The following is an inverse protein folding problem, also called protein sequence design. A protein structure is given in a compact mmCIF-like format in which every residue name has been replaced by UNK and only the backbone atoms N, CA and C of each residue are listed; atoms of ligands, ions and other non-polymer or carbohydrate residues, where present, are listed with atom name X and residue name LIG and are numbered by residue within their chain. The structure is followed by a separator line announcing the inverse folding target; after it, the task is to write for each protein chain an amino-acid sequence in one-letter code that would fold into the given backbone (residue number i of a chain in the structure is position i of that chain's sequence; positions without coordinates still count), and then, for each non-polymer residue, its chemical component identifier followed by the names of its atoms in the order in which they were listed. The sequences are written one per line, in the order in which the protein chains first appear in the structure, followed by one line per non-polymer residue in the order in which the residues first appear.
data_IF_049412369274
#
_entry.id   IF_049412369274
#
_cell.length_a   1.000
_cell.length_b   1.000
_cell.length_c   1.000
_cell.angle_alpha   90.00
_cell.angle_beta   90.00
_cell.angle_gamma   90.00
#
_symmetry.space_group_name_H-M   'P 1'
#
loop_
_entity.id
_entity.type
_entity.pdbx_description
1 polymer ?
#
# COMPACT_ATOMS: atom_id res chain seq x y z
N UNK A 1 5.28 -17.90 13.91
CA UNK A 1 5.11 -17.00 12.94
C UNK A 1 6.05 -17.74 11.27
N UNK A 2 5.31 -17.73 10.27
CA UNK A 2 6.13 -17.91 9.31
C UNK A 2 7.52 -17.89 8.86
N UNK A 3 8.39 -18.62 8.70
CA UNK A 3 9.70 -18.28 8.19
C UNK A 3 9.63 -16.95 6.84
N UNK A 4 10.85 -16.01 7.02
CA UNK A 4 11.08 -15.36 6.07
C UNK A 4 11.31 -16.20 4.73
N UNK A 5 10.64 -16.16 3.39
CA UNK A 5 11.22 -16.90 2.34
C UNK A 5 12.23 -16.12 1.05
N UNK A 6 12.20 -16.73 0.01
CA UNK A 6 13.07 -15.58 -1.08
C UNK A 6 12.33 -14.11 -1.48
N UNK A 7 13.53 -13.21 -1.49
CA UNK A 7 13.72 -12.29 -2.04
C UNK A 7 12.42 -11.87 -3.51
N UNK A 8 11.28 -11.29 -3.11
CA UNK A 8 10.23 -11.01 -3.96
C UNK A 8 10.63 -9.85 -5.08
N UNK A 9 10.33 -8.73 -4.41
CA UNK A 9 10.98 -7.78 -4.77
C UNK A 9 12.01 -6.78 -4.09
N UNK A 10 12.69 -5.75 -4.71
CA UNK A 10 13.88 -5.07 -4.32
C UNK A 10 13.56 -3.66 -4.56
N UNK A 11 13.68 -2.87 -3.88
CA UNK A 11 13.28 -1.05 -3.95
C UNK A 11 14.58 -0.42 -3.64
N UNK A 12 14.47 1.38 -3.73
CA UNK A 12 15.50 1.84 -3.24
C UNK A 12 15.86 1.99 -2.15
N UNK A 13 14.67 1.84 -1.36
CA UNK A 13 14.17 1.85 0.34
C UNK A 13 13.98 0.71 1.01
N UNK A 14 13.20 -0.40 0.63
CA UNK A 14 12.84 -1.57 1.11
C UNK A 14 13.48 -2.67 0.10
N UNK A 15 12.94 -3.63 0.65
CA UNK A 15 13.18 -4.77 0.16
C UNK A 15 11.92 -6.13 0.85
N UNK A 16 11.12 -6.66 -0.39
CA UNK A 16 10.00 -7.98 0.33
C UNK A 16 10.60 -8.85 -0.01
N UNK A 17 10.44 -9.89 0.70
CA UNK A 17 10.36 -10.79 0.63
C UNK A 17 9.12 -12.16 0.92
N UNK A 18 8.93 -13.28 0.73
CA UNK A 18 8.18 -13.84 0.72
C UNK A 18 7.98 -14.34 2.70
N UNK A 19 6.99 -14.55 2.83
CA UNK A 19 6.21 -14.74 4.41
C UNK A 19 5.13 -15.96 4.32
N UNK A 20 5.54 -17.54 4.28
CA UNK A 20 4.81 -18.13 4.11
C UNK A 20 3.88 -18.20 2.82
N UNK A 21 3.04 -18.64 2.95
CA UNK A 21 1.57 -18.87 1.75
C UNK A 21 1.25 -17.54 1.91
N UNK A 22 0.34 -16.87 2.41
CA UNK A 22 -0.29 -15.74 2.24
C UNK A 22 0.41 -13.99 2.55
N UNK A 23 1.58 -13.92 2.92
CA UNK A 23 1.83 -13.05 3.75
C UNK A 23 3.43 -12.74 2.87
N UNK A 24 3.81 -11.08 2.56
CA UNK A 24 5.28 -10.62 2.44
C UNK A 24 6.07 -10.18 3.92
N UNK A 25 6.89 -10.19 4.02
CA UNK A 25 7.80 -9.30 4.65
C UNK A 25 8.81 -8.33 3.74
N UNK A 26 8.17 -6.61 3.97
CA UNK A 26 8.76 -5.22 3.49
C UNK A 26 9.97 -4.95 4.76
N UNK A 27 10.74 -5.06 4.70
CA UNK A 27 12.23 -4.29 5.28
C UNK A 27 12.80 -3.17 4.60
N UNK A 28 12.82 -2.81 6.07
CA UNK A 28 13.76 -1.41 5.42
C UNK A 28 15.38 -1.52 5.40
N UNK A 29 15.82 -0.93 3.98
CA UNK A 29 17.50 -1.47 4.20
C UNK A 29 18.10 -0.33 5.27
N UNK A 30 17.33 0.70 5.29
CA UNK A 30 18.37 1.63 6.29
C UNK A 30 17.62 1.28 7.83
N UNK A 31 16.81 0.56 8.20
CA UNK A 31 16.28 0.21 9.32
C UNK A 31 15.27 1.31 9.95
N UNK A 32 14.71 2.04 9.20
CA UNK A 32 13.35 2.95 9.17
C UNK A 32 12.38 2.44 10.05
N UNK A 33 11.64 2.93 10.65
CA UNK A 33 10.62 2.24 11.43
C UNK A 33 9.35 2.43 10.52
N UNK A 34 8.78 1.48 10.19
CA UNK A 34 7.20 0.88 9.42
C UNK A 34 6.56 1.35 10.23
N UNK A 35 6.18 1.28 11.39
CA UNK A 35 5.06 1.66 12.41
C UNK A 35 3.72 2.46 11.85
N UNK A 36 4.48 3.64 11.46
CA UNK A 36 3.34 4.68 11.08
C UNK A 36 2.61 4.28 9.73
N UNK A 37 3.35 3.49 8.81
CA UNK A 37 2.87 3.05 7.48
C UNK A 37 1.92 2.09 7.85
N UNK A 38 2.21 0.99 9.10
CA UNK A 38 1.29 -0.13 9.49
C UNK A 38 0.23 0.67 10.19
N UNK A 39 0.30 1.67 10.98
CA UNK A 39 -0.75 1.86 11.77
C UNK A 39 -1.72 2.82 10.59
N UNK A 40 -1.02 3.48 9.02
CA UNK A 40 -2.13 4.05 8.60
C UNK A 40 -3.23 3.11 7.71
N UNK A 41 -2.75 1.67 7.57
CA UNK A 41 -2.87 0.53 6.31
C UNK A 41 -4.11 -0.07 7.36
N UNK A 42 -3.81 -0.41 9.06
CA UNK A 42 -4.46 -0.79 9.61
C UNK A 42 -5.77 -0.14 9.86
N UNK A 43 -5.64 1.40 9.87
CA UNK A 43 -6.74 2.27 10.21
C UNK A 43 -7.73 2.59 8.85
N UNK A 44 -7.19 2.52 7.32
CA UNK A 44 -7.91 2.12 6.07
C UNK A 44 -8.66 0.93 6.19
N UNK A 45 -8.00 0.02 6.61
CA UNK A 45 -8.68 -1.49 6.65
C UNK A 45 -10.13 -1.40 7.28
N UNK A 46 -9.70 -1.05 8.83
CA UNK A 46 -11.10 -0.94 9.21
C UNK A 46 -11.98 0.09 8.49
N UNK A 47 -11.54 0.90 8.20
CA UNK A 47 -12.64 1.90 7.68
C UNK A 47 -13.22 0.89 5.80
N UNK A 48 -12.57 -0.35 5.60
CA UNK A 48 -12.79 -1.32 4.57
C UNK A 48 -12.22 -0.42 2.96
N UNK A 49 -11.15 0.41 3.24
CA UNK A 49 -10.87 0.97 1.95
C UNK A 49 -9.77 -0.02 2.06
N UNK A 50 -8.99 -0.46 0.62
CA UNK A 50 -8.51 -1.83 0.01
C UNK A 50 -6.92 -1.58 0.07
N UNK A 51 -6.40 -2.04 1.22
CA UNK A 51 -5.02 -1.91 1.64
C UNK A 51 -4.48 -3.33 2.00
N UNK A 52 -3.65 -3.81 1.91
CA UNK A 52 -2.73 -5.12 2.47
C UNK A 52 -3.35 -5.20 4.00
N UNK A 53 -3.48 -6.07 4.30
CA UNK A 53 -4.17 -6.44 5.70
C UNK A 53 -2.77 -6.55 6.50
N UNK A 54 -2.56 -5.70 7.84
CA UNK A 54 -1.08 -5.59 8.34
C UNK A 54 -1.16 -6.75 9.12
N UNK A 55 -0.23 -7.75 9.41
CA UNK A 55 -0.12 -8.80 10.34
C UNK A 55 0.85 -8.49 12.00
N UNK A 56 1.53 -7.71 11.37
CA UNK A 56 2.71 -7.50 12.05
C UNK A 56 3.49 -6.46 11.99
N UNK A 57 4.39 -5.78 13.27
CA UNK A 57 5.50 -4.95 12.67
C UNK A 57 6.42 -5.60 13.36
N UNK A 58 7.76 -5.97 12.96
CA UNK A 58 8.68 -6.76 14.10
C UNK A 58 10.20 -5.96 13.81
N UNK A 59 11.39 -6.80 14.55
CA UNK A 59 12.75 -6.28 14.12
C UNK A 59 12.74 -4.98 14.61
N UNK A 60 12.10 -4.37 15.94
CA UNK A 60 12.05 -3.28 16.83
C UNK A 60 11.87 -2.05 15.36
N UNK A 61 10.53 -2.41 14.43
CA UNK A 61 9.85 -1.62 13.39
C UNK A 61 10.52 -1.61 12.34
N UNK A 62 11.27 -1.93 11.58
CA UNK A 62 12.36 -2.74 10.40
C UNK A 62 11.65 -3.31 9.74
N UNK A 63 10.71 -3.95 10.22
CA UNK A 63 10.05 -4.93 9.68
C UNK A 63 8.44 -4.81 9.45
N UNK A 64 7.93 -4.90 7.78
CA UNK A 64 6.14 -4.99 8.06
C UNK A 64 5.86 -6.21 7.21
N UNK A 65 4.78 -7.30 8.30
CA UNK A 65 4.87 -8.18 7.88
C UNK A 65 3.21 -7.89 7.06
N UNK A 66 2.96 -8.04 6.25
CA UNK A 66 1.18 -8.05 5.74
C UNK A 66 0.93 -8.89 4.34
N UNK A 67 -0.43 -8.97 4.14
CA UNK A 67 -0.94 -9.57 3.28
C UNK A 67 -0.40 -9.37 1.91
N UNK A 68 0.19 -10.44 1.14
CA UNK A 68 0.72 -10.76 0.10
C UNK A 68 -0.49 -10.81 -1.10
N UNK A 69 -1.16 -9.61 -1.86
CA UNK A 69 -1.66 -9.69 -3.03
C UNK A 69 -1.42 -9.87 -4.31
N UNK A 70 -2.23 -11.00 -4.32
CA UNK A 70 -1.87 -11.28 -6.09
C UNK A 70 -2.50 -10.70 -6.85
N UNK A 71 -1.62 -10.51 -8.08
CA UNK A 71 -2.20 -9.60 -9.24
C UNK A 71 -0.82 -8.76 -9.87
N UNK A 72 -1.16 -8.69 -11.42
CA UNK A 72 -0.51 -7.80 -12.26
C UNK A 72 -0.38 -6.10 -11.34
N UNK A 73 0.35 -5.44 -11.26
CA UNK A 73 0.17 -3.76 -11.16
C UNK A 73 -0.60 -3.21 -12.37
N UNK A 74 -1.28 -2.56 -11.94
CA UNK A 74 -2.16 -1.53 -12.88
C UNK A 74 -1.50 -0.79 -14.13
N UNK A 75 0.03 -0.43 -13.88
CA UNK A 75 0.92 -0.25 -14.94
C UNK A 75 1.22 -1.11 -15.65
N UNK A 76 1.39 -2.91 -15.29
CA UNK A 76 1.66 -3.69 -16.29
C UNK A 76 0.61 -3.94 -17.31
N UNK A 77 -0.16 -4.09 -16.84
CA UNK A 77 -1.77 -3.95 -17.04
C UNK A 77 -2.22 -2.96 -18.31
N UNK A 78 -1.45 -1.56 -18.36
CA UNK A 78 -1.91 -0.42 -19.06
C UNK A 78 -0.65 -0.82 -20.31
N UNK A 79 0.37 -1.15 -19.73
CA UNK A 79 1.81 -1.30 -20.89
C UNK A 79 1.13 -2.22 -21.61
N UNK A 80 0.95 -3.72 -21.09
CA UNK A 80 0.15 -4.84 -21.89
C UNK A 80 -1.37 -4.06 -22.76
N UNK A 81 -1.74 -3.32 -22.21
CA UNK A 81 -3.36 -3.29 -22.78
C UNK A 81 -4.09 -2.20 -22.96
N UNK A 82 -3.14 -1.15 -23.54
CA UNK A 82 -3.80 0.41 -23.45
C UNK A 82 -4.65 0.70 -23.61
N UNK A 83 -5.63 0.31 -24.28
CA UNK A 83 -6.77 0.25 -24.76
C UNK A 83 -7.66 0.59 -23.26
N UNK A 84 -7.54 -0.42 -22.67
CA UNK A 84 -7.72 -0.15 -21.20
C UNK A 84 -7.51 0.66 -20.14
N UNK A 85 -6.83 2.05 -20.80
CA UNK A 85 -6.75 3.10 -20.18
C UNK A 85 -7.95 3.83 -19.47
N UNK A 86 -9.27 3.89 -20.35
CA UNK A 86 -10.63 4.70 -19.48
C UNK A 86 -10.81 4.13 -18.16
N UNK A 87 -10.94 2.77 -18.72
CA UNK A 87 -11.63 1.63 -17.32
C UNK A 87 -10.70 2.04 -16.11
N UNK A 88 -9.09 1.61 -16.22
CA UNK A 88 -8.06 1.93 -15.12
C UNK A 88 -8.13 3.41 -14.37
N UNK A 89 -8.14 4.30 -15.38
CA UNK A 89 -8.43 5.61 -15.08
C UNK A 89 -9.42 5.98 -13.98
N UNK A 90 -10.53 5.82 -14.73
CA UNK A 90 -11.89 5.32 -13.81
C UNK A 90 -11.61 4.53 -12.20
N UNK A 91 -10.79 3.51 -12.10
CA UNK A 91 -10.88 2.49 -10.65
C UNK A 91 -9.42 3.76 -10.37
N UNK A 92 -9.05 3.97 -10.74
CA UNK A 92 -7.80 4.99 -9.93
C UNK A 92 -8.95 6.01 -9.27
N UNK A 93 -9.24 7.15 -9.90
CA UNK A 93 -10.22 7.88 -9.24
C UNK A 93 -11.11 7.28 -8.10
N UNK A 94 -11.49 6.43 -8.23
CA UNK A 94 -12.40 5.69 -7.60
C UNK A 94 -11.64 5.35 -5.98
N UNK A 95 -10.32 4.85 -6.36
CA UNK A 95 -9.72 4.62 -5.18
C UNK A 95 -9.51 6.46 -3.98
N UNK A 96 -9.05 6.89 -4.94
CA UNK A 96 -8.91 8.22 -4.18
C UNK A 96 -10.18 8.80 -3.93
N UNK A 97 -11.40 9.25 -4.78
CA UNK A 97 -12.16 9.61 -4.05
C UNK A 97 -12.82 8.77 -2.94
N UNK A 98 -12.83 7.65 -2.98
CA UNK A 98 -12.96 6.56 -1.73
C UNK A 98 -12.30 6.94 -0.45
N UNK A 99 -10.78 7.20 -0.93
CA UNK A 99 -9.69 7.37 0.59
C UNK A 99 -9.88 9.08 1.00
N UNK A 100 -10.70 9.86 0.43
CA UNK A 100 -11.11 11.38 1.01
C UNK A 100 -12.45 11.56 1.56
N UNK A 101 -13.06 10.30 1.61
CA UNK A 101 -14.61 9.85 2.03
C UNK A 101 -13.83 9.28 3.34
N UNK A 102 -12.83 8.62 4.17
CA UNK A 102 -12.40 8.56 5.11
C UNK A 102 -11.67 9.97 6.28
N UNK A 103 -12.34 9.68 7.35
CA UNK A 103 -11.57 11.08 8.12
C UNK A 103 -10.29 10.76 8.12
N UNK A 104 -9.99 12.06 8.65
CA UNK A 104 -8.26 12.11 8.34
C UNK A 104 -7.87 11.98 9.69
N UNK A 105 -7.30 10.99 10.32
CA UNK A 105 -6.83 10.77 11.81
C UNK A 105 -5.86 11.86 12.36
N UNK A 106 -6.02 12.56 13.40
CA UNK A 106 -5.09 13.91 14.04
C UNK A 106 -3.79 13.68 14.35
N UNK A 107 -3.37 11.94 14.20
CA UNK A 107 -2.46 11.88 14.56
C UNK A 107 -1.25 11.48 12.69
N UNK A 108 -1.98 11.96 11.74
CA UNK A 108 -1.35 11.83 10.32
C UNK A 108 -0.59 13.37 10.37
N UNK A 109 0.47 13.51 10.12
CA UNK A 109 1.01 14.16 9.79
C UNK A 109 0.40 15.26 8.45
N UNK A 110 0.00 16.48 8.92
CA UNK A 110 -0.43 17.81 8.28
C UNK A 110 0.59 17.73 6.70
N UNK A 111 0.06 18.16 5.50
CA UNK A 111 -0.03 18.73 4.21
C UNK A 111 -0.13 19.83 4.08
N UNK A 112 1.19 20.44 3.69
CA UNK A 112 1.26 22.09 3.32
C UNK A 112 0.09 22.59 2.76
N UNK A 113 -0.59 21.52 1.79
CA UNK A 113 -1.56 22.14 0.97
C UNK A 113 -2.90 22.42 1.71
N UNK A 114 -3.43 21.84 2.58
CA UNK A 114 -4.56 22.12 3.68
C UNK A 114 -5.26 20.95 3.05
N UNK A 115 -7.00 20.98 3.83
CA UNK A 115 -7.27 19.89 3.75
C UNK A 115 -7.53 19.12 5.04
N UNK A 116 -8.68 18.24 4.97
CA UNK A 116 -8.83 17.52 6.29
C UNK A 116 -9.20 15.72 5.64
N UNK A 117 -8.61 15.70 4.11
CA UNK A 117 -8.58 14.51 3.43
C UNK A 117 -7.20 13.86 3.56
N UNK A 118 -7.41 12.22 3.91
CA UNK A 118 -6.22 11.09 3.70
C UNK A 118 -5.75 11.55 2.14
N UNK A 119 -4.25 11.99 2.17
CA UNK A 119 -3.57 11.69 0.52
C UNK A 119 -2.50 10.93 0.80
N UNK A 120 -2.60 10.14 0.05
CA UNK A 120 -1.32 8.87 -0.09
C UNK A 120 -0.18 9.85 -0.61
N UNK A 121 -0.11 10.48 -1.78
CA UNK A 121 1.12 11.46 -1.96
C UNK A 121 2.18 10.63 -3.07
N UNK A 122 1.69 9.36 -3.43
CA UNK A 122 2.12 8.40 -4.44
C UNK A 122 1.06 7.78 -4.85
N UNK A 123 -0.15 8.00 -5.49
CA UNK A 123 -1.19 7.72 -5.81
C UNK A 123 -0.81 7.45 -7.70
N UNK A 124 -0.15 5.75 -7.97
CA UNK A 124 -0.26 5.99 -9.70
C UNK A 124 -0.01 4.67 -9.97
N UNK A 125 -0.47 4.38 -11.26
CA UNK A 125 -1.01 2.74 -11.49
C UNK A 125 -0.27 1.72 -10.86
N UNK A 126 1.12 2.07 -10.77
CA UNK A 126 2.68 1.11 -10.42
C UNK A 126 2.07 0.93 -8.51
N UNK A 127 1.90 1.51 -7.90
CA UNK A 127 1.21 1.57 -6.44
C UNK A 127 -0.42 1.10 -6.45
N UNK A 128 -0.79 -0.06 -7.32
CA UNK A 128 -2.52 -0.51 -7.49
C UNK A 128 -2.08 -1.40 -7.99
N UNK A 129 -2.67 -2.66 -7.09
CA UNK A 129 -2.20 -3.89 -7.47
C UNK A 129 -3.79 -4.69 -8.27
N UNK A 130 -3.20 -4.97 -9.37
CA UNK A 130 -5.44 -5.68 -9.90
C UNK A 130 -5.43 -7.10 -9.43
N UNK A 131 -5.94 -7.01 -8.07
CA UNK A 131 -6.28 -8.44 -7.62
C UNK A 131 -7.52 -8.89 -7.80
N UNK A 132 -8.17 -10.51 -7.90
CA UNK A 132 -9.29 -10.89 -8.01
C UNK A 132 -10.31 -10.43 -6.99
N UNK A 133 -9.77 -9.85 -6.22
CA UNK A 133 -10.81 -9.65 -5.60
C UNK A 133 -11.09 -7.91 -5.67
N UNK A 134 -10.45 -7.05 -6.38
CA UNK A 134 -9.97 -6.17 -6.81
C UNK A 134 -8.99 -5.14 -6.76
N UNK A 135 -9.02 -3.99 -6.89
CA UNK A 135 -7.52 -2.99 -7.23
C UNK A 135 -7.49 -2.82 -5.83
N UNK A 136 -6.16 -3.09 -5.04
CA UNK A 136 -5.98 -2.97 -3.76
C UNK A 136 -4.51 -2.03 -4.01
N UNK A 137 -4.34 -0.80 -3.34
CA UNK A 137 -3.54 0.17 -2.75
C UNK A 137 -2.11 0.21 -2.21
N UNK A 138 -1.38 0.08 -2.58
CA UNK A 138 -0.06 -0.21 -1.83
C UNK A 138 1.16 0.92 -1.56
N UNK A 139 1.68 0.91 -0.86
CA UNK A 139 2.95 1.95 -0.21
C UNK A 139 2.86 3.03 -0.19
N UNK A 140 2.06 3.06 1.30
CA UNK A 140 1.97 4.04 2.18
C UNK A 140 2.48 4.94 3.15
N UNK A 141 4.00 4.59 2.22
CA UNK A 141 5.15 5.34 3.03
C UNK A 141 5.51 6.71 3.39
N UNK A 142 4.40 7.34 2.51
CA UNK A 142 4.80 8.71 1.94
C UNK A 142 2.81 9.58 2.56
N UNK A 143 2.26 8.73 3.21
CA UNK A 143 0.72 9.25 3.29
C UNK A 143 0.79 10.53 4.47
N UNK A 144 -0.30 11.77 4.28
CA UNK A 144 -0.30 12.70 5.08
C UNK A 144 -1.52 12.89 5.03
N UNK A 145 -2.07 13.99 5.42
CA UNK A 145 -3.46 14.68 5.75
C UNK A 145 -3.70 16.14 5.34
#
# INVERSE_FOLDING_TARGET
MPDVGPLLASGRDADVFACGHDLVVRRSRKGRSMEREARVMSYLAGHGYPVPRVEDVRAGGSELVMERIAGPTMLQVLSRRPWTLGDNAARLATLHRRLHEIPAPDWLSPFPGGGDGIVHLDLHPLNVILSPAGPVLIDWTNVAR
#
